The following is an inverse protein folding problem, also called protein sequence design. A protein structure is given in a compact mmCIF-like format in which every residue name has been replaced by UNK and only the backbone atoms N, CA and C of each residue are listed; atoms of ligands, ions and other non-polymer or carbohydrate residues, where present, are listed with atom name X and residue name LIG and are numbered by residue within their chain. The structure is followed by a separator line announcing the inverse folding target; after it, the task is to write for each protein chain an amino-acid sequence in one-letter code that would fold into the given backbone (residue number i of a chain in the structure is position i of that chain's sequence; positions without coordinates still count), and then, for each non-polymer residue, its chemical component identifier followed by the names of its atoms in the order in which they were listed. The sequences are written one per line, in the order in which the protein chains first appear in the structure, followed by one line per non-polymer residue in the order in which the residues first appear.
data_IF_035083123604
#
_entry.id   IF_035083123604
#
_cell.length_a   1.000
_cell.length_b   1.000
_cell.length_c   1.000
_cell.angle_alpha   90.00
_cell.angle_beta   90.00
_cell.angle_gamma   90.00
#
_symmetry.space_group_name_H-M   'P 1'
#
loop_
_entity.id
_entity.type
_entity.pdbx_description
1 polymer ?
#
# COMPACT_ATOMS: atom_id res chain seq x y z
N UNK A 1 -15.97 -31.61 -16.23
CA UNK A 1 -17.04 -31.67 -15.40
C UNK A 1 -16.90 -31.55 -13.70
N UNK A 2 -16.29 -30.79 -13.25
CA UNK A 2 -16.11 -30.08 -12.25
C UNK A 2 -16.37 -28.28 -12.30
N UNK A 3 -16.94 -27.65 -13.61
CA UNK A 3 -17.50 -26.26 -13.64
C UNK A 3 -18.75 -26.09 -13.29
N UNK A 4 -20.11 -27.60 -13.84
CA UNK A 4 -21.35 -27.51 -13.64
C UNK A 4 -21.63 -27.26 -12.37
N UNK A 5 -21.43 -27.55 -10.76
CA UNK A 5 -21.73 -27.64 -9.90
C UNK A 5 -21.33 -26.01 -8.97
N UNK A 6 -20.76 -25.58 -9.32
CA UNK A 6 -20.05 -23.99 -8.55
C UNK A 6 -21.25 -22.79 -9.14
N UNK A 7 -22.11 -23.08 -10.50
CA UNK A 7 -23.17 -22.33 -10.48
C UNK A 7 -24.57 -22.26 -9.85
N UNK A 8 -24.47 -23.72 -8.99
CA UNK A 8 -26.10 -24.11 -8.83
C UNK A 8 -26.72 -23.38 -7.40
N UNK A 9 -25.59 -22.88 -6.83
CA UNK A 9 -25.76 -22.30 -5.50
C UNK A 9 -25.77 -21.17 -4.96
N UNK A 10 -25.46 -20.34 -5.75
CA UNK A 10 -25.89 -18.59 -6.54
C UNK A 10 -26.01 -18.35 -7.50
N UNK A 11 -27.64 -18.83 -7.63
CA UNK A 11 -28.25 -18.57 -8.71
C UNK A 11 -28.03 -17.82 -9.89
N UNK A 12 -26.83 -18.06 -10.97
CA UNK A 12 -26.80 -17.49 -11.64
C UNK A 12 -26.51 -16.21 -11.68
N UNK A 13 -25.36 -15.70 -10.61
CA UNK A 13 -25.11 -14.36 -10.89
C UNK A 13 -23.79 -13.96 -11.88
N UNK A 14 -24.23 -13.21 -12.56
CA UNK A 14 -23.45 -13.39 -14.22
C UNK A 14 -22.02 -12.31 -13.50
N UNK A 15 -21.22 -12.90 -14.08
CA UNK A 15 -19.69 -12.10 -14.23
C UNK A 15 -20.40 -10.66 -14.42
N UNK A 16 -21.28 -10.21 -15.29
CA UNK A 16 -21.85 -8.38 -14.96
C UNK A 16 -22.20 -8.28 -13.50
N UNK A 17 -22.93 -9.09 -12.93
CA UNK A 17 -23.07 -8.60 -11.46
C UNK A 17 -21.99 -8.09 -10.60
N UNK A 18 -20.88 -8.65 -10.57
CA UNK A 18 -19.38 -8.40 -9.77
C UNK A 18 -18.93 -6.87 -10.39
N UNK A 19 -18.93 -6.82 -11.91
CA UNK A 19 -18.50 -5.45 -12.83
C UNK A 19 -19.60 -4.66 -12.26
N UNK A 20 -21.00 -4.45 -12.15
CA UNK A 20 -21.65 -3.40 -11.79
C UNK A 20 -21.67 -3.05 -10.69
N UNK A 21 -21.36 -4.15 -9.27
CA UNK A 21 -21.01 -3.94 -7.76
C UNK A 21 -19.92 -3.00 -7.95
N UNK A 22 -18.90 -2.88 -8.27
CA UNK A 22 -18.07 -2.09 -8.51
C UNK A 22 -18.30 -0.91 -8.90
N UNK A 23 -19.62 -0.17 -9.72
CA UNK A 23 -19.94 1.06 -10.16
C UNK A 23 -19.80 1.81 -8.93
N UNK A 24 -19.02 2.95 -8.92
CA UNK A 24 -18.77 4.14 -8.16
C UNK A 24 -20.37 4.49 -7.33
N UNK A 25 -19.88 4.51 -6.06
CA UNK A 25 -21.23 4.79 -5.52
C UNK A 25 -21.46 6.69 -5.55
N UNK A 26 -22.42 6.77 -6.89
CA UNK A 26 -22.39 8.25 -6.88
C UNK A 26 -23.64 8.37 -5.50
N UNK A 27 -23.08 9.36 -4.76
CA UNK A 27 -24.19 9.86 -3.43
C UNK A 27 -25.12 10.38 -4.35
N UNK A 28 -25.96 10.26 -4.63
CA UNK A 28 -27.33 11.27 -5.15
C UNK A 28 -27.96 11.84 -4.11
N UNK A 29 -27.10 13.06 -3.72
CA UNK A 29 -27.49 14.30 -2.99
C UNK A 29 -29.10 14.55 -3.30
N UNK A 30 -29.54 14.36 -2.77
CA UNK A 30 -31.33 14.95 -3.05
C UNK A 30 -31.32 16.28 -2.15
N UNK A 31 -31.78 16.65 -3.63
CA UNK A 31 -31.78 18.01 -3.66
C UNK A 31 -33.39 18.89 -2.53
N UNK A 32 -34.04 18.47 -1.97
CA UNK A 32 -34.18 18.63 -0.36
C UNK A 32 -34.06 18.27 0.79
N UNK A 33 -32.85 18.28 1.03
CA UNK A 33 -32.25 18.17 2.11
C UNK A 33 -32.17 19.77 3.28
N UNK A 34 -32.72 20.03 4.09
CA UNK A 34 -33.33 21.19 4.94
C UNK A 34 -31.74 21.46 5.16
N UNK A 35 -31.13 22.49 5.37
CA UNK A 35 -29.67 23.26 5.70
C UNK A 35 -28.79 21.94 6.47
N UNK A 36 -27.61 21.22 5.95
CA UNK A 36 -27.16 20.78 7.47
C UNK A 36 -26.61 21.25 7.98
N UNK A 37 -26.94 21.27 9.72
CA UNK A 37 -26.11 21.69 10.68
C UNK A 37 -27.54 22.89 10.80
N UNK A 38 -28.06 23.32 10.79
CA UNK A 38 -29.24 24.26 11.53
C UNK A 38 -29.04 23.65 13.27
N UNK A 39 -28.38 24.39 13.85
CA UNK A 39 -28.66 24.85 15.70
C UNK A 39 -29.72 24.30 15.82
N UNK A 40 -30.25 23.18 16.43
CA UNK A 40 -31.96 22.94 16.92
C UNK A 40 -31.28 21.92 18.75
N UNK A 41 -31.74 22.13 19.45
CA UNK A 41 -32.18 21.47 20.79
C UNK A 41 -32.04 19.83 20.91
N UNK A 42 -32.50 19.30 19.47
CA UNK A 42 -32.41 18.31 19.16
C UNK A 42 -31.59 17.25 18.68
N UNK A 43 -31.25 18.14 17.68
CA UNK A 43 -29.93 18.00 16.82
C UNK A 43 -28.24 17.58 17.76
N UNK A 44 -27.96 18.44 19.10
CA UNK A 44 -27.47 18.60 20.00
C UNK A 44 -27.70 17.46 21.12
N UNK A 45 -28.58 16.98 21.21
CA UNK A 45 -28.94 15.41 22.06
C UNK A 45 -28.87 14.12 21.15
N UNK A 46 -28.99 14.76 19.88
CA UNK A 46 -28.53 13.69 18.79
C UNK A 46 -27.21 13.39 18.29
N UNK A 47 -26.24 14.32 18.41
CA UNK A 47 -25.01 14.14 18.17
C UNK A 47 -24.24 13.91 19.72
N UNK A 48 -24.75 14.26 21.05
CA UNK A 48 -24.84 13.76 22.64
C UNK A 48 -25.05 11.89 22.50
N UNK A 49 -25.77 11.84 22.56
CA UNK A 49 -26.38 10.17 21.70
C UNK A 49 -25.22 9.60 20.88
N UNK A 50 -25.10 10.26 19.99
CA UNK A 50 -24.65 9.09 18.72
C UNK A 50 -22.91 9.55 19.05
N UNK A 51 -22.59 10.69 20.09
CA UNK A 51 -21.17 10.16 20.82
C UNK A 51 -21.04 9.10 21.71
N UNK A 52 -22.00 9.30 22.78
CA UNK A 52 -22.24 8.20 23.51
C UNK A 52 -22.51 6.62 23.53
N UNK A 53 -23.01 6.63 22.14
CA UNK A 53 -23.14 5.16 21.37
C UNK A 53 -21.73 4.91 20.79
N UNK A 54 -20.93 5.60 20.23
CA UNK A 54 -19.50 5.23 19.42
C UNK A 54 -18.42 5.01 20.64
N UNK A 55 -18.46 5.82 22.24
CA UNK A 55 -18.06 5.76 23.20
C UNK A 55 -18.66 4.11 23.64
N UNK A 56 -19.27 3.48 24.04
CA UNK A 56 -20.43 2.55 24.59
C UNK A 56 -19.57 1.53 23.51
N UNK A 57 -19.60 1.70 22.24
CA UNK A 57 -19.23 0.90 21.30
C UNK A 57 -18.07 0.06 21.59
N UNK A 58 -17.39 1.22 21.01
CA UNK A 58 -15.32 1.69 21.59
C UNK A 58 -14.83 0.50 22.38
N UNK A 59 -15.86 0.99 23.80
CA UNK A 59 -15.55 0.61 25.26
C UNK A 59 -15.94 -1.34 25.39
N UNK A 60 -17.12 -1.76 24.87
CA UNK A 60 -17.64 -2.72 24.78
C UNK A 60 -16.13 -3.67 23.61
N UNK A 61 -16.38 -2.83 22.17
CA UNK A 61 -15.28 -3.89 21.67
C UNK A 61 -14.18 -3.75 22.28
N UNK A 62 -13.27 -3.17 23.15
CA UNK A 62 -12.21 -3.60 23.73
C UNK A 62 -12.09 -4.10 24.53
N UNK A 63 -13.32 -4.41 25.58
CA UNK A 63 -13.44 -5.72 26.23
C UNK A 63 -13.68 -6.81 25.86
N UNK A 64 -14.33 -6.88 24.91
CA UNK A 64 -14.88 -7.75 23.80
C UNK A 64 -13.43 -8.48 23.46
N UNK A 65 -12.62 -7.94 22.98
CA UNK A 65 -11.22 -8.03 22.83
C UNK A 65 -10.42 -8.22 23.35
N UNK A 66 -10.37 -7.94 24.98
CA UNK A 66 -9.69 -8.09 25.75
C UNK A 66 -9.65 -9.84 26.67
N UNK A 67 -11.36 -9.95 26.56
CA UNK A 67 -11.84 -10.82 26.79
C UNK A 67 -11.74 -12.05 25.51
N UNK A 68 -10.88 -12.03 24.27
CA UNK A 68 -10.64 -12.65 23.41
C UNK A 68 -12.08 -12.73 22.79
N UNK A 69 -13.10 -12.19 23.07
CA UNK A 69 -14.26 -12.04 21.98
C UNK A 69 -14.37 -11.68 20.99
N UNK A 70 -13.88 -12.03 20.22
CA UNK A 70 -13.80 -11.35 18.31
C UNK A 70 -13.30 -12.19 17.82
N UNK A 71 -13.63 -12.27 15.74
CA UNK A 71 -13.10 -12.86 15.14
C UNK A 71 -11.62 -12.88 15.11
N UNK A 72 -10.91 -11.60 15.41
CA UNK A 72 -9.29 -11.54 15.18
C UNK A 72 -8.95 -12.46 16.46
N UNK A 73 -9.23 -12.28 17.35
CA UNK A 73 -9.33 -13.20 18.91
C UNK A 73 -9.00 -14.80 18.66
N UNK A 74 -10.25 -15.53 17.62
CA UNK A 74 -10.50 -17.01 17.61
C UNK A 74 -9.28 -16.98 16.30
N UNK A 75 -9.28 -15.90 15.26
CA UNK A 75 -7.76 -16.15 14.43
C UNK A 75 -6.04 -16.17 15.24
N UNK A 76 -6.01 -15.57 15.96
CA UNK A 76 -4.82 -15.73 16.72
C UNK A 76 -4.88 -16.73 17.18
N UNK A 77 -5.79 -17.57 17.59
CA UNK A 77 -5.76 -18.58 18.87
C UNK A 77 -5.70 -19.94 17.31
N UNK A 78 -6.25 -19.81 16.62
CA UNK A 78 -6.22 -20.64 15.25
C UNK A 78 -4.39 -20.65 14.96
N UNK A 79 -4.17 -19.66 14.31
CA UNK A 79 -2.25 -19.40 14.27
C UNK A 79 -1.28 -19.86 15.45
N UNK A 80 -1.90 -18.78 16.62
CA UNK A 80 -1.38 -20.08 17.82
C UNK A 80 -0.84 -21.59 17.74
N UNK A 81 -2.51 -22.37 17.89
CA UNK A 81 -2.40 -23.80 17.59
C UNK A 81 -1.75 -23.95 16.35
N UNK A 82 -1.76 -23.45 15.46
CA UNK A 82 -1.16 -23.76 14.13
C UNK A 82 0.42 -23.52 14.31
N UNK A 83 0.82 -22.37 15.50
CA UNK A 83 2.19 -22.15 15.36
C UNK A 83 2.77 -21.55 14.54
N UNK A 84 2.35 -20.44 13.67
CA UNK A 84 2.08 -19.46 12.52
C UNK A 84 4.07 -17.97 13.14
N UNK A 85 3.61 -18.26 14.32
CA UNK A 85 4.91 -17.12 15.28
C UNK A 85 6.30 -17.85 15.44
N UNK A 86 6.20 -19.24 15.23
CA UNK A 86 7.60 -20.59 15.62
C UNK A 86 7.99 -21.07 14.61
N UNK A 87 7.08 -21.39 13.49
CA UNK A 87 7.42 -21.70 12.48
C UNK A 87 7.59 -20.96 11.35
N UNK A 88 8.59 -21.33 10.61
CA UNK A 88 8.80 -20.41 9.50
C UNK A 88 7.25 -20.97 8.64
N UNK A 89 6.85 -19.76 8.29
CA UNK A 89 5.54 -20.20 7.16
C UNK A 89 5.94 -21.55 6.16
N UNK A 90 7.13 -21.74 5.44
CA UNK A 90 7.71 -23.17 4.60
C UNK A 90 7.23 -24.05 5.53
N UNK A 91 7.81 -24.18 6.66
CA UNK A 91 7.57 -25.72 7.88
C UNK A 91 6.17 -25.90 7.48
N UNK A 92 5.20 -25.08 7.73
CA UNK A 92 3.72 -25.25 8.00
C UNK A 92 3.35 -25.93 6.24
N UNK A 93 3.78 -25.70 5.23
CA UNK A 93 3.33 -25.91 3.93
C UNK A 93 4.60 -27.65 3.43
N UNK A 94 5.31 -28.04 4.22
CA UNK A 94 6.30 -29.14 4.24
C UNK A 94 5.42 -30.40 5.25
N UNK A 95 4.52 -29.25 6.42
CA UNK A 95 4.56 -30.30 7.66
C UNK A 95 2.33 -30.37 7.25
N UNK A 96 2.25 -30.28 6.63
CA UNK A 96 0.88 -30.63 6.56
C UNK A 96 0.25 -32.03 6.41
N UNK A 97 1.11 -32.90 6.34
CA UNK A 97 0.58 -34.29 6.32
C UNK A 97 1.14 -35.09 7.42
N UNK A 98 2.10 -34.89 8.84
CA UNK A 98 2.43 -35.71 9.59
C UNK A 98 2.26 -35.17 10.59
N UNK A 99 2.06 -33.91 11.34
CA UNK A 99 2.26 -33.62 12.61
C UNK A 99 0.87 -33.25 13.58
N UNK A 100 -0.38 -32.55 12.81
CA UNK A 100 -1.74 -32.47 13.81
C UNK A 100 -2.13 -33.78 14.37
N UNK A 101 -2.05 -34.03 15.82
CA UNK A 101 -2.97 -35.14 16.19
C UNK A 101 -4.33 -34.66 15.83
N UNK A 102 -5.03 -35.59 15.95
CA UNK A 102 -6.54 -35.74 16.30
C UNK A 102 -7.45 -34.68 16.66
N UNK A 103 -6.80 -34.63 18.47
CA UNK A 103 -7.20 -33.44 18.85
C UNK A 103 -6.86 -32.24 18.53
N UNK A 104 -5.95 -31.71 18.04
CA UNK A 104 -6.03 -30.53 17.51
C UNK A 104 -6.80 -30.31 16.24
N UNK A 105 -7.01 -30.94 15.13
CA UNK A 105 -7.54 -30.65 14.31
C UNK A 105 -9.09 -30.42 14.42
N UNK A 106 -9.43 -31.18 15.26
CA UNK A 106 -10.96 -31.04 16.07
C UNK A 106 -11.03 -29.95 16.88
N UNK A 107 -9.85 -29.16 17.37
CA UNK A 107 -10.18 -27.73 17.93
C UNK A 107 -10.35 -26.96 16.88
N UNK A 108 -9.10 -26.89 15.86
CA UNK A 108 -9.10 -25.71 14.91
C UNK A 108 -10.40 -25.89 13.83
N UNK A 109 -11.11 -27.12 14.00
CA UNK A 109 -12.15 -27.01 13.77
C UNK A 109 -13.08 -26.55 13.77
N UNK A 110 -13.27 -26.48 15.38
CA UNK A 110 -14.41 -26.22 16.25
C UNK A 110 -13.95 -24.02 16.03
N UNK A 111 -13.08 -23.44 16.43
CA UNK A 111 -12.61 -22.24 16.17
C UNK A 111 -13.18 -22.03 14.25
N UNK A 112 -12.63 -22.68 13.10
CA UNK A 112 -13.02 -22.23 12.53
C UNK A 112 -14.58 -22.25 12.06
N UNK A 113 -15.45 -23.10 12.53
CA UNK A 113 -16.72 -23.04 13.09
C UNK A 113 -17.64 -21.54 13.80
N UNK A 114 -16.23 -21.06 15.05
CA UNK A 114 -16.58 -19.99 15.35
C UNK A 114 -16.12 -18.60 14.45
N UNK A 115 -15.73 -18.45 13.71
CA UNK A 115 -15.14 -17.55 12.63
C UNK A 115 -16.75 -17.06 11.88
N UNK A 116 -16.95 -18.60 11.15
CA UNK A 116 -18.40 -18.62 10.40
C UNK A 116 -19.68 -18.10 11.35
N UNK A 117 -19.43 -18.03 12.77
CA UNK A 117 -20.62 -17.95 13.25
C UNK A 117 -20.58 -16.43 13.25
N UNK A 118 -19.37 -15.90 13.43
CA UNK A 118 -19.07 -14.71 13.30
C UNK A 118 -19.30 -13.80 12.07
N UNK A 119 -19.31 -14.57 10.77
CA UNK A 119 -19.31 -13.76 9.89
C UNK A 119 -21.34 -13.95 8.96
N UNK A 120 -21.37 -14.81 10.32
CA UNK A 120 -23.14 -14.48 10.05
C UNK A 120 -23.68 -13.28 11.32
N UNK A 121 -22.81 -12.58 12.18
CA UNK A 121 -23.15 -12.10 12.66
C UNK A 121 -24.39 -10.93 12.25
N UNK A 122 -24.95 -10.23 13.32
CA UNK A 122 -26.01 -9.14 12.82
C UNK A 122 -25.32 -7.78 13.48
N UNK A 123 -24.38 -7.33 13.27
CA UNK A 123 -23.61 -6.91 13.41
C UNK A 123 -22.46 -6.83 12.30
N UNK A 124 -22.59 -5.58 11.62
CA UNK A 124 -22.10 -5.56 9.93
C UNK A 124 -20.23 -5.56 10.05
N UNK A 125 -19.87 -4.84 11.05
CA UNK A 125 -18.57 -4.45 11.74
C UNK A 125 -17.82 -5.91 11.83
N UNK A 126 -19.04 -6.71 12.79
CA UNK A 126 -17.99 -7.78 13.04
C UNK A 126 -18.16 -8.78 11.62
N UNK A 127 -19.08 -8.98 11.24
CA UNK A 127 -18.96 -9.88 9.81
C UNK A 127 -17.49 -9.83 9.11
N UNK A 128 -17.57 -8.13 8.38
CA UNK A 128 -16.45 -7.73 7.54
C UNK A 128 -15.20 -8.12 8.28
N UNK A 129 -14.82 -8.47 9.81
CA UNK A 129 -13.47 -8.54 10.59
C UNK A 129 -13.79 -9.97 10.03
N UNK A 130 -14.66 -10.61 10.31
CA UNK A 130 -14.58 -12.10 10.46
C UNK A 130 -14.34 -12.87 9.18
N UNK A 131 -15.08 -12.23 8.35
CA UNK A 131 -15.21 -12.72 6.73
C UNK A 131 -13.24 -12.16 6.32
N UNK A 132 -12.21 -10.86 6.81
CA UNK A 132 -11.43 -10.42 6.34
C UNK A 132 -10.26 -12.06 6.95
N UNK A 133 -10.67 -11.92 7.90
CA UNK A 133 -9.58 -13.00 8.99
C UNK A 133 -9.61 -14.54 8.50
N UNK A 134 -10.95 -15.25 8.09
CA UNK A 134 -11.24 -15.91 6.87
C UNK A 134 -10.56 -16.42 6.16
N UNK A 135 -10.60 -15.11 5.27
CA UNK A 135 -9.57 -14.83 4.05
C UNK A 135 -8.54 -14.81 4.18
N UNK A 136 -8.11 -14.22 4.87
CA UNK A 136 -6.56 -14.51 5.64
C UNK A 136 -6.00 -15.25 6.33
N UNK A 137 -6.74 -16.12 6.65
CA UNK A 137 -6.32 -17.61 7.28
C UNK A 137 -6.28 -19.03 6.22
N UNK A 138 -7.35 -18.69 5.24
CA UNK A 138 -7.31 -19.50 3.88
C UNK A 138 -5.84 -19.17 3.05
N UNK A 139 -5.38 -18.15 2.98
CA UNK A 139 -4.48 -18.06 2.10
C UNK A 139 -3.05 -18.01 2.88
N UNK A 140 -3.05 -17.53 4.38
CA UNK A 140 -1.99 -18.39 5.22
C UNK A 140 -1.47 -20.00 5.25
N UNK A 141 -2.81 -20.56 5.59
CA UNK A 141 -2.91 -22.14 5.99
C UNK A 141 -3.18 -22.83 5.35
N UNK A 142 -3.00 -23.78 4.43
CA UNK A 142 -3.67 -24.61 3.14
C UNK A 142 -4.74 -25.75 4.69
N UNK A 143 -4.15 -26.20 5.73
CA UNK A 143 -4.63 -26.98 6.41
C UNK A 143 -5.88 -26.02 6.80
N UNK A 144 -6.17 -25.04 7.85
CA UNK A 144 -6.84 -24.17 7.90
C UNK A 144 -7.97 -24.03 6.57
N UNK A 145 -7.53 -23.54 4.91
CA UNK A 145 -8.28 -23.60 3.91
C UNK A 145 -9.07 -24.63 3.88
N UNK A 146 -9.08 -25.80 3.86
CA UNK A 146 -9.19 -27.34 3.86
C UNK A 146 -10.09 -28.07 5.26
N UNK A 147 -9.94 -27.45 5.95
CA UNK A 147 -10.46 -27.26 7.33
C UNK A 147 -12.35 -26.43 7.37
N UNK A 148 -11.87 -25.46 6.55
CA UNK A 148 -12.52 -24.15 6.53
C UNK A 148 -13.16 -25.37 5.11
N UNK A 149 -13.20 -25.63 4.20
CA UNK A 149 -13.85 -26.20 2.85
C UNK A 149 -14.92 -27.45 3.24
N UNK A 150 -14.27 -28.11 4.57
CA UNK A 150 -15.30 -28.98 5.12
C UNK A 150 -16.08 -28.74 6.37
N UNK A 151 -16.46 -27.37 6.30
CA UNK A 151 -17.60 -26.90 7.05
C UNK A 151 -18.65 -25.92 6.11
N UNK A 152 -19.78 -25.58 6.52
CA UNK A 152 -20.96 -25.10 5.63
C UNK A 152 -20.51 -24.11 4.82
N UNK A 153 -19.88 -23.60 4.07
CA UNK A 153 -19.85 -21.84 3.44
C UNK A 153 -20.72 -21.27 3.00
N UNK A 154 -22.22 -22.12 2.89
CA UNK A 154 -23.78 -21.16 3.06
C UNK A 154 -23.58 -19.51 4.12
N UNK A 155 -22.97 -20.24 5.19
CA UNK A 155 -22.55 -19.02 6.60
C UNK A 155 -22.37 -17.61 5.72
N UNK A 156 -21.07 -17.62 4.84
CA UNK A 156 -20.59 -16.79 4.41
C UNK A 156 -21.71 -15.99 3.07
N UNK A 157 -22.74 -16.27 3.21
CA UNK A 157 -23.54 -15.31 2.54
C UNK A 157 -23.92 -13.88 3.51
N UNK A 158 -23.85 -12.65 2.56
CA UNK A 158 -24.09 -11.56 3.84
C UNK A 158 -25.39 -11.51 3.98
N UNK A 159 -25.75 -11.02 5.47
CA UNK A 159 -27.21 -10.59 5.50
C UNK A 159 -27.40 -9.14 5.07
N UNK A 160 -26.54 -8.00 4.90
CA UNK A 160 -26.79 -6.32 4.78
C UNK A 160 -26.26 -6.60 2.92
N UNK A 161 -27.12 -6.01 2.36
CA UNK A 161 -26.82 -4.91 0.89
C UNK A 161 -25.55 -4.57 0.85
N UNK A 162 -24.60 -4.34 1.05
CA UNK A 162 -23.67 -3.52 1.41
C UNK A 162 -22.48 -4.11 0.47
N UNK A 163 -22.42 -3.29 -0.59
CA UNK A 163 -21.41 -3.86 -1.66
C UNK A 163 -20.30 -4.65 -0.80
N UNK A 164 -19.30 -3.43 -0.23
CA UNK A 164 -18.30 -3.97 0.57
C UNK A 164 -18.38 -5.65 1.05
N UNK A 165 -19.69 -5.48 1.99
CA UNK A 165 -19.25 -6.37 2.26
C UNK A 165 -19.84 -7.81 1.63
N UNK A 166 -20.69 -7.79 0.80
CA UNK A 166 -20.71 -8.63 -0.51
C UNK A 166 -18.98 -9.34 -1.23
N UNK A 167 -18.63 -8.18 -1.62
CA UNK A 167 -16.93 -8.28 -1.61
C UNK A 167 -16.23 -8.83 -1.26
N UNK A 168 -16.16 -9.01 0.36
CA UNK A 168 -15.30 -9.50 1.29
C UNK A 168 -15.73 -10.57 1.36
N UNK A 169 -17.31 -10.95 1.47
CA UNK A 169 -18.17 -12.37 1.92
C UNK A 169 -17.96 -13.13 0.41
N UNK A 170 -17.52 -12.73 -0.30
CA UNK A 170 -17.19 -13.27 -2.42
C UNK A 170 -15.54 -13.59 -2.03
N UNK A 171 -14.75 -12.84 -1.74
CA UNK A 171 -13.44 -13.04 -1.10
C UNK A 171 -13.04 -14.19 -0.10
N UNK A 172 -13.69 -14.30 1.02
CA UNK A 172 -13.76 -15.28 1.76
C UNK A 172 -14.00 -16.63 0.88
N UNK A 173 -14.92 -16.49 0.75
CA UNK A 173 -15.70 -17.98 -0.04
C UNK A 173 -14.46 -18.64 -1.33
N UNK A 174 -14.11 -17.50 -2.18
CA UNK A 174 -13.22 -17.71 -3.18
C UNK A 174 -11.48 -18.40 -2.64
N UNK A 175 -11.49 -17.72 -1.72
CA UNK A 175 -9.85 -18.33 -1.02
C UNK A 175 -10.18 -19.59 0.00
N UNK A 176 -11.50 -20.21 0.06
CA UNK A 176 -11.70 -21.32 0.43
C UNK A 176 -11.80 -22.50 -0.96
N UNK A 177 -12.80 -22.10 -1.73
CA UNK A 177 -12.96 -22.64 -3.03
C UNK A 177 -12.13 -23.01 -3.54
N UNK A 178 -11.41 -22.27 -4.26
CA UNK A 178 -10.66 -21.74 -5.48
C UNK A 178 -9.25 -23.07 -5.18
N UNK A 179 -8.88 -24.14 -5.12
CA UNK A 179 -7.96 -24.84 -4.59
C UNK A 179 -7.02 -24.79 -5.46
N UNK A 180 -7.55 -24.66 -6.79
CA UNK A 180 -6.49 -25.24 -8.29
C UNK A 180 -5.15 -23.57 -7.84
N UNK A 181 -5.96 -22.20 -7.57
CA UNK A 181 -4.92 -21.48 -6.99
C UNK A 181 -4.18 -21.58 -6.04
N UNK A 182 -4.70 -21.75 -4.59
CA UNK A 182 -4.00 -22.64 -4.12
C UNK A 182 -2.63 -23.41 -4.19
N UNK A 183 -2.91 -24.48 -4.78
CA UNK A 183 -1.88 -25.32 -5.15
C UNK A 183 -1.27 -25.27 -5.71
N UNK A 184 -1.19 -24.24 -7.25
CA UNK A 184 -0.25 -23.52 -7.75
C UNK A 184 0.80 -22.75 -7.03
N UNK A 185 -0.06 -21.54 -6.39
CA UNK A 185 1.15 -20.44 -5.52
C UNK A 185 1.38 -20.87 -4.35
N UNK A 186 0.99 -22.57 -3.89
CA UNK A 186 1.86 -23.12 -2.41
C UNK A 186 2.80 -24.04 -3.38
N UNK A 187 2.91 -24.44 -4.50
CA UNK A 187 4.12 -24.75 -5.59
C UNK A 187 5.08 -23.99 -5.54
N UNK A 188 5.25 -22.64 -6.16
CA UNK A 188 5.74 -21.65 -6.08
C UNK A 188 6.67 -21.08 -4.34
N UNK A 189 5.87 -21.23 -3.61
CA UNK A 189 5.65 -20.77 -2.45
C UNK A 189 7.10 -22.52 -1.76
N UNK A 190 6.69 -23.33 -1.77
CA UNK A 190 7.44 -24.74 -1.64
C UNK A 190 9.04 -24.31 -2.34
N UNK A 191 8.98 -24.10 -3.34
CA UNK A 191 10.29 -23.99 -4.54
C UNK A 191 11.21 -22.47 -3.96
N UNK A 192 10.60 -21.94 -3.09
CA UNK A 192 11.21 -20.90 -2.54
C UNK A 192 11.98 -20.78 -1.15
N UNK A 193 11.32 -21.87 -0.57
CA UNK A 193 11.78 -22.60 0.61
C UNK A 193 13.09 -23.18 0.30
N UNK A 194 12.57 -24.54 -0.70
CA UNK A 194 13.47 -25.15 -0.67
C UNK A 194 14.92 -24.85 -2.08
N UNK A 195 14.59 -23.44 -2.30
CA UNK A 195 15.86 -22.97 -3.16
C UNK A 195 16.31 -23.68 -4.28
N UNK A 196 15.49 -25.24 -4.60
CA UNK A 196 16.19 -25.54 -5.85
C UNK A 196 14.85 -25.72 -6.93
N UNK A 197 15.49 -25.74 -7.41
CA UNK A 197 14.81 -25.38 -8.93
C UNK A 197 13.50 -25.04 -9.29
N UNK A 198 13.75 -23.51 -8.70
CA UNK A 198 12.34 -22.69 -8.68
C UNK A 198 12.51 -21.94 -10.21
N UNK A 199 13.73 -21.45 -11.12
CA UNK A 199 13.53 -21.25 -12.37
C UNK A 199 12.54 -22.55 -13.17
N UNK A 200 12.83 -23.53 -13.08
CA UNK A 200 12.49 -24.34 -13.97
C UNK A 200 11.04 -24.74 -14.02
N UNK A 201 10.86 -24.24 -12.73
CA UNK A 201 9.30 -24.38 -11.94
C UNK A 201 8.55 -23.14 -12.55
N UNK A 202 8.83 -22.28 -12.20
CA UNK A 202 8.88 -20.96 -12.92
C UNK A 202 8.26 -20.74 -13.86
N UNK A 203 9.10 -21.10 -14.92
CA UNK A 203 9.18 -21.05 -16.73
C UNK A 203 8.19 -22.46 -16.94
N UNK A 204 8.26 -23.42 -16.16
CA UNK A 204 7.09 -24.00 -16.60
C UNK A 204 5.23 -24.07 -16.38
N UNK A 205 5.50 -23.22 -15.41
CA UNK A 205 3.83 -22.51 -14.53
C UNK A 205 3.70 -21.17 -14.83
N UNK A 206 4.62 -20.31 -15.89
CA UNK A 206 4.23 -18.97 -15.86
C UNK A 206 3.28 -18.40 -16.50
N UNK A 207 2.34 -19.64 -17.58
CA UNK A 207 1.76 -19.22 -18.33
C UNK A 207 0.01 -19.11 -17.31
N UNK A 208 0.41 -20.32 -16.14
CA UNK A 208 -1.18 -20.34 -15.23
C UNK A 208 -0.53 -19.74 -14.53
N UNK A 209 0.60 -19.31 -13.85
CA UNK A 209 0.48 -17.87 -12.33
C UNK A 209 -0.25 -16.89 -13.37
N UNK A 210 0.43 -16.64 -14.62
CA UNK A 210 -0.37 -15.08 -15.46
C UNK A 210 -1.65 -15.27 -15.15
N UNK A 211 -2.38 -16.28 -15.87
CA UNK A 211 -3.60 -16.65 -15.92
C UNK A 211 -4.59 -16.50 -14.80
N UNK A 212 -3.85 -16.91 -13.81
CA UNK A 212 -4.49 -16.85 -12.27
C UNK A 212 -4.10 -15.23 -11.51
N UNK A 213 -3.11 -14.56 -12.21
CA UNK A 213 -3.15 -12.91 -11.64
C UNK A 213 -4.38 -12.18 -12.59
N UNK A 214 -4.72 -12.59 -14.02
CA UNK A 214 -5.35 -12.32 -14.83
C UNK A 214 -6.92 -12.00 -14.34
N UNK A 215 -7.09 -13.38 -13.59
CA UNK A 215 -8.63 -13.91 -13.47
C UNK A 215 -9.65 -13.38 -12.87
N UNK A 216 -10.63 -12.42 -12.91
CA UNK A 216 -11.04 -11.67 -12.42
C UNK A 216 -11.60 -12.08 -10.78
N UNK A 217 -11.60 -13.10 -10.49
CA UNK A 217 -12.78 -13.93 -10.01
C UNK A 217 -11.31 -14.94 -8.51
N UNK A 218 -10.20 -14.37 -9.18
CA UNK A 218 -8.74 -14.80 -8.18
C UNK A 218 -7.30 -14.21 -8.33
N UNK A 219 -7.55 -13.22 -8.91
CA UNK A 219 -6.90 -12.30 -9.28
C UNK A 219 -6.46 -11.67 -8.09
N UNK A 220 -6.99 -11.51 -6.99
CA UNK A 220 -6.88 -10.68 -5.87
C UNK A 220 -5.81 -11.99 -4.32
N UNK A 221 -6.34 -13.47 -4.75
CA UNK A 221 -5.92 -14.40 -4.36
C UNK A 221 -4.64 -14.69 -4.95
N UNK A 222 -4.38 -14.43 -5.77
CA UNK A 222 -3.03 -14.88 -6.55
C UNK A 222 -1.78 -13.52 -6.30
N UNK A 223 -2.77 -12.06 -6.49
CA UNK A 223 -2.08 -11.00 -5.66
C UNK A 223 -1.31 -11.26 -4.89
N UNK A 224 -1.94 -11.95 -3.34
CA UNK A 224 -1.64 -12.13 -2.38
C UNK A 224 -0.11 -13.36 -1.79
N UNK A 225 -1.02 -14.36 -3.07
CA UNK A 225 0.27 -14.85 -3.08
C UNK A 225 1.70 -14.54 -3.29
N UNK A 226 1.67 -13.65 -4.23
CA UNK A 226 2.76 -13.52 -5.46
C UNK A 226 3.51 -11.95 -4.25
N UNK A 227 2.47 -11.21 -3.30
CA UNK A 227 3.35 -10.25 -2.26
C UNK A 227 3.77 -10.93 -1.64
N UNK A 228 3.36 -12.27 -0.95
CA UNK A 228 4.51 -13.27 0.28
C UNK A 228 5.13 -14.04 -0.26
N UNK A 229 5.23 -14.17 -1.54
CA UNK A 229 6.55 -14.82 -2.40
C UNK A 229 7.55 -14.31 -2.62
N UNK A 230 7.24 -12.56 -2.77
CA UNK A 230 8.29 -11.84 -2.65
C UNK A 230 8.48 -11.40 -1.30
N UNK A 231 7.85 -10.94 -0.66
CA UNK A 231 8.65 -10.58 1.16
C UNK A 231 9.13 -11.72 1.73
N UNK A 232 8.86 -13.63 1.59
CA UNK A 232 10.01 -14.23 1.58
C UNK A 232 11.38 -14.17 0.59
N UNK A 233 11.04 -13.82 -0.58
CA UNK A 233 12.46 -13.61 -1.04
C UNK A 233 13.20 -12.87 -0.66
N UNK A 234 12.53 -11.31 0.04
CA UNK A 234 13.54 -10.49 0.55
C UNK A 234 14.43 -11.14 2.14
N UNK A 235 13.55 -12.16 2.36
CA UNK A 235 14.68 -11.93 3.67
C UNK A 235 15.41 -13.20 3.37
N UNK A 236 15.44 -13.75 2.56
CA UNK A 236 16.53 -14.68 1.78
C UNK A 236 17.81 -14.09 0.67
N UNK A 237 18.37 -13.19 1.72
CA UNK A 237 19.59 -12.12 0.23
C UNK A 237 18.84 -11.71 -1.27
N UNK A 238 16.98 -11.81 -1.46
CA UNK A 238 17.13 -10.88 -2.55
C UNK A 238 17.37 -11.49 -3.85
N UNK A 239 17.89 -12.64 -3.75
CA UNK A 239 18.64 -13.60 -5.16
C UNK A 239 17.59 -14.17 -5.57
N UNK A 240 15.88 -14.50 -5.17
CA UNK A 240 15.46 -15.29 -5.38
C UNK A 240 14.30 -13.72 -6.18
N UNK A 241 14.82 -12.28 -6.30
CA UNK A 241 13.33 -11.59 -6.62
C UNK A 241 13.61 -11.21 -7.60
N UNK A 242 14.47 -11.42 -8.82
CA UNK A 242 14.92 -11.95 -10.00
C UNK A 242 13.30 -12.62 -10.70
N UNK A 243 12.98 -13.83 -10.21
CA UNK A 243 12.60 -14.92 -10.82
C UNK A 243 10.63 -14.06 -10.37
N UNK A 244 10.66 -13.47 -9.55
CA UNK A 244 9.67 -12.43 -9.19
C UNK A 244 8.95 -11.47 -10.04
N UNK A 245 10.32 -10.70 -10.76
CA UNK A 245 10.15 -9.68 -11.63
C UNK A 245 9.11 -9.35 -12.51
N UNK A 246 9.11 -10.49 -13.61
CA UNK A 246 8.42 -10.80 -14.71
C UNK A 246 6.80 -10.87 -14.32
N UNK A 247 6.89 -11.57 -12.79
CA UNK A 247 5.34 -11.46 -12.83
C UNK A 247 5.09 -10.34 -12.02
N UNK A 248 6.11 -9.49 -11.50
CA UNK A 248 5.69 -8.08 -11.04
C UNK A 248 5.22 -7.11 -12.07
N UNK A 249 6.01 -6.90 -13.45
CA UNK A 249 5.83 -6.16 -14.17
C UNK A 249 4.30 -6.74 -14.89
N UNK A 250 4.17 -7.94 -14.76
CA UNK A 250 2.93 -8.94 -15.30
C UNK A 250 1.75 -7.70 -14.31
N UNK A 251 2.29 -7.85 -12.83
CA UNK A 251 1.08 -7.55 -12.12
C UNK A 251 0.61 -5.81 -12.58
N UNK A 252 1.92 -5.60 -12.41
CA UNK A 252 1.31 -4.17 -12.89
C UNK A 252 1.12 -3.50 -13.95
N UNK A 253 1.44 -4.30 -15.17
CA UNK A 253 0.23 -4.03 -16.62
C UNK A 253 -1.06 -4.64 -16.13
N UNK A 254 -1.28 -5.61 -14.96
CA UNK A 254 -3.06 -5.40 -14.78
C UNK A 254 -3.52 -4.59 -13.88
N UNK A 255 -2.66 -4.26 -13.12
CA UNK A 255 -3.12 -2.98 -12.67
C UNK A 255 -3.51 -2.04 -13.58
N UNK A 256 -2.59 -1.68 -14.58
CA UNK A 256 -2.64 -0.16 -15.35
C UNK A 256 -4.01 -0.85 -16.14
N UNK A 257 -3.81 -1.82 -17.35
CA UNK A 257 -5.25 -2.15 -17.82
C UNK A 257 -6.43 -2.39 -17.05
N UNK A 258 -6.57 -3.17 -16.09
CA UNK A 258 -7.51 -3.65 -15.39
C UNK A 258 -7.82 -3.25 -14.21
N UNK A 259 -7.43 -1.61 -13.79
CA UNK A 259 -7.50 -1.44 -12.10
C UNK A 259 -9.06 -1.96 -11.31
N UNK A 260 -9.91 -2.67 -11.86
CA UNK A 260 -10.79 -2.91 -11.10
C UNK A 260 -11.15 -4.32 -10.73
N UNK A 261 -10.44 -5.45 -11.15
CA UNK A 261 -10.05 -6.50 -10.36
C UNK A 261 -9.32 -6.71 -9.70
N UNK A 262 -8.18 -4.79 -9.08
CA UNK A 262 -7.31 -5.16 -8.59
C UNK A 262 -7.70 -4.74 -6.78
N UNK A 263 -7.17 -6.05 -5.96
CA UNK A 263 -7.36 -5.67 -4.28
C UNK A 263 -6.33 -4.80 -3.78
N UNK A 264 -6.36 -3.56 -3.74
CA UNK A 264 -5.26 -2.27 -3.66
C UNK A 264 -4.40 -2.41 -2.55
N UNK A 265 -5.11 -2.88 -1.42
CA UNK A 265 -4.32 -3.21 -0.36
C UNK A 265 -3.54 -3.90 -0.75
N UNK A 266 -3.62 -5.32 -1.59
CA UNK A 266 -2.69 -6.35 -2.00
C UNK A 266 -1.46 -5.63 -2.41
N UNK A 267 -2.03 -4.48 -3.96
CA UNK A 267 -0.91 -3.83 -4.39
C UNK A 267 -0.39 -2.86 -3.59
N UNK A 268 -0.19 -2.06 -2.11
CA UNK A 268 0.29 -1.45 -1.32
C UNK A 268 1.45 -2.78 -0.83
N UNK A 269 1.33 -3.33 -0.34
CA UNK A 269 1.60 -4.68 0.11
C UNK A 269 2.85 -5.16 -0.97
N UNK A 270 2.56 -5.48 -1.97
CA UNK A 270 3.32 -5.86 -2.75
C UNK A 270 4.56 -5.18 -2.97
N UNK A 271 4.09 -3.81 -3.51
CA UNK A 271 5.02 -2.42 -3.69
C UNK A 271 5.84 -2.06 -2.72
N UNK A 272 5.60 -2.72 -1.33
CA UNK A 272 6.62 -2.22 -0.11
C UNK A 272 7.32 -3.89 -0.08
N UNK A 273 7.24 -4.96 -0.40
CA UNK A 273 7.95 -5.74 -0.69
C UNK A 273 9.06 -5.74 -1.72
N UNK A 274 8.14 -5.13 -3.09
CA UNK A 274 9.09 -4.73 -4.14
C UNK A 274 10.50 -3.96 -3.93
N UNK A 275 10.24 -2.99 -3.32
CA UNK A 275 11.20 -2.08 -2.64
C UNK A 275 12.32 -2.21 -1.59
N UNK A 276 11.67 -3.01 -0.63
CA UNK A 276 12.32 -4.02 -0.02
C UNK A 276 13.68 -4.96 -0.55
N UNK A 277 13.24 -5.57 -1.59
CA UNK A 277 14.17 -6.47 -2.52
C UNK A 277 14.99 -5.53 -3.77
N UNK A 278 14.61 -4.23 -3.41
CA UNK A 278 15.58 -3.15 -4.47
C UNK A 278 15.01 -3.31 -5.87
N UNK A 279 13.50 -4.26 -5.89
CA UNK A 279 13.37 -4.41 -7.26
C UNK A 279 13.16 -2.95 -8.11
N UNK A 280 13.75 -2.05 -9.02
CA UNK A 280 13.38 -1.05 -9.58
C UNK A 280 12.25 -1.66 -10.77
N UNK A 281 11.25 -1.22 -10.34
CA UNK A 281 10.22 -1.37 -11.64
C UNK A 281 10.16 -0.22 -12.07
N UNK A 282 10.88 0.07 -13.66
CA UNK A 282 11.25 0.84 -13.87
C UNK A 282 9.31 1.35 -14.85
N UNK A 283 8.76 2.05 -14.28
CA UNK A 283 7.64 3.11 -14.28
C UNK A 283 7.43 3.53 -15.71
N UNK A 284 8.22 3.76 -16.38
CA UNK A 284 8.65 3.96 -18.25
C UNK A 284 8.34 3.13 -18.58
N UNK A 285 8.01 1.68 -18.26
CA UNK A 285 7.44 1.25 -19.19
C UNK A 285 5.56 1.30 -19.19
N UNK A 286 4.94 1.75 -18.42
CA UNK A 286 3.58 1.96 -18.29
C UNK A 286 3.46 3.83 -17.93
N UNK A 287 3.34 4.20 -19.47
CA UNK A 287 3.29 6.10 -18.55
C UNK A 287 2.29 6.34 -18.22
N UNK A 288 0.85 5.43 -18.22
CA UNK A 288 -0.16 5.67 -17.34
C UNK A 288 -0.39 5.31 -16.18
N UNK A 289 0.48 4.66 -15.27
CA UNK A 289 0.60 3.92 -14.05
C UNK A 289 1.33 4.73 -13.15
N UNK A 290 1.92 5.78 -13.39
CA UNK A 290 2.13 6.52 -12.06
C UNK A 290 0.96 7.42 -11.81
N UNK A 291 0.43 7.95 -13.16
CA UNK A 291 -1.04 8.75 -12.59
C UNK A 291 -2.27 8.00 -12.11
N UNK A 292 -2.18 7.03 -12.27
CA UNK A 292 -3.39 6.20 -11.78
C UNK A 292 -2.84 5.74 -10.22
N UNK A 293 -1.51 5.52 -9.94
CA UNK A 293 -1.03 5.37 -8.09
C UNK A 293 -1.45 6.48 -7.82
N UNK A 294 -0.78 7.77 -8.25
CA UNK A 294 -1.54 8.86 -7.72
C UNK A 294 -3.14 9.00 -7.35
N UNK A 295 -3.63 8.70 -8.09
CA UNK A 295 -5.71 9.27 -7.93
C UNK A 295 -5.31 8.32 -6.73
N UNK A 296 -5.04 6.70 -6.85
CA UNK A 296 -5.84 5.78 -6.31
C UNK A 296 -4.51 5.93 -4.70
N UNK A 297 -4.11 6.95 -4.47
CA UNK A 297 -3.31 7.06 -3.02
C UNK A 297 -4.31 7.12 -2.01
N UNK A 298 -5.31 6.82 -1.84
CA UNK A 298 -6.09 6.65 -0.73
C UNK A 298 -6.02 5.32 -0.12
N UNK A 299 -5.65 4.08 -1.26
CA UNK A 299 -5.87 2.46 -0.98
C UNK A 299 -3.90 2.74 -0.88
N UNK A 300 -2.87 3.44 -1.40
CA UNK A 300 -1.57 3.12 -1.33
C UNK A 300 -1.25 4.16 0.03
N UNK A 301 -1.31 4.29 0.95
CA UNK A 301 -0.75 5.17 1.77
C UNK A 301 0.55 4.81 2.24
N UNK A 302 1.21 3.56 2.35
CA UNK A 302 2.34 3.08 3.16
C UNK A 302 3.07 3.43 1.51
N UNK A 303 2.96 2.94 0.34
CA UNK A 303 3.55 3.02 -0.96
C UNK A 303 4.21 4.90 -0.89
N UNK A 304 3.62 5.74 -0.84
CA UNK A 304 3.73 6.84 -0.72
C UNK A 304 5.03 7.71 0.21
N UNK A 305 4.38 7.21 1.19
CA UNK A 305 4.85 7.54 2.95
C UNK A 305 6.72 6.57 3.05
N UNK A 306 7.18 5.53 2.02
CA UNK A 306 7.83 4.78 2.54
C UNK A 306 8.84 5.12 1.43
N UNK A 307 8.30 5.41 0.27
CA UNK A 307 8.87 5.58 -1.23
C UNK A 307 9.40 6.97 -1.46
N UNK A 308 8.35 8.16 -0.85
CA UNK A 308 8.67 9.26 -0.52
C UNK A 308 8.52 10.07 0.54
N UNK A 309 9.67 9.30 1.60
CA UNK A 309 8.72 10.60 3.08
C UNK A 309 9.16 11.94 2.58
N UNK A 310 8.55 12.56 3.54
CA UNK A 310 9.28 13.88 3.58
C UNK A 310 9.81 13.89 4.74
N UNK A 311 11.04 14.69 4.84
CA UNK A 311 12.02 14.76 6.49
C UNK A 311 11.56 15.17 7.42
N UNK A 312 11.77 14.97 8.37
CA UNK A 312 10.92 15.14 9.46
C UNK A 312 11.15 16.44 9.75
N UNK A 313 10.38 17.03 10.66
CA UNK A 313 10.57 18.24 10.88
C UNK A 313 12.14 18.27 12.44
N UNK A 314 12.13 17.32 12.58
CA UNK A 314 13.46 17.16 13.61
C UNK A 314 14.46 17.17 13.10
N UNK A 315 14.84 16.45 11.72
CA UNK A 315 15.78 16.27 10.97
C UNK A 315 16.03 17.91 10.15
N UNK A 316 14.62 18.68 10.22
CA UNK A 316 15.00 19.93 9.37
C UNK A 316 15.37 20.49 10.40
N UNK A 317 14.95 20.78 11.81
CA UNK A 317 15.00 21.84 13.01
C UNK A 317 16.93 21.56 13.02
N UNK A 318 17.29 20.19 13.35
CA UNK A 318 18.64 19.89 13.81
C UNK A 318 19.46 20.08 12.58
N UNK A 319 19.13 20.36 11.51
CA UNK A 319 20.51 21.01 10.10
C UNK A 319 20.03 22.60 10.88
N UNK A 320 18.50 23.05 10.60
CA UNK A 320 18.39 24.85 10.62
C UNK A 320 19.04 25.26 11.82
N UNK A 321 18.94 24.15 13.42
CA UNK A 321 19.44 24.78 14.78
C UNK A 321 20.83 24.75 14.64
N UNK A 322 21.97 23.70 13.56
CA UNK A 322 23.21 23.88 13.92
C UNK A 322 23.48 25.25 12.65
N UNK A 323 23.22 25.59 12.04
CA UNK A 323 23.01 27.06 10.85
C UNK A 323 23.11 27.71 11.69
N UNK A 324 22.48 28.33 12.47
CA UNK A 324 22.27 29.25 13.14
C UNK A 324 22.63 29.51 14.42
N UNK A 325 23.83 28.70 14.74
CA UNK A 325 24.65 28.86 15.74
C UNK A 325 26.23 28.95 15.39
N UNK A 326 26.54 28.66 13.83
CA UNK A 326 27.62 28.19 13.62
C UNK A 326 28.56 29.47 12.87
N UNK A 327 28.06 31.19 12.72
CA UNK A 327 28.16 31.77 12.12
C UNK A 327 30.11 32.18 11.94
N UNK A 328 30.90 31.53 12.90
CA UNK A 328 31.85 31.65 12.98
C UNK A 328 32.87 30.70 12.81
N UNK A 329 33.04 29.52 12.19
CA UNK A 329 34.09 28.84 12.00
C UNK A 329 33.49 28.01 10.65
N UNK A 330 34.51 28.10 9.99
CA UNK A 330 34.52 26.62 8.47
C UNK A 330 34.20 25.46 8.87
N UNK A 331 33.22 25.62 8.12
CA UNK A 331 32.59 23.81 8.51
C UNK A 331 33.03 22.72 7.49
N UNK A 332 33.16 21.38 8.29
CA UNK A 332 33.92 20.60 8.14
C UNK A 332 33.00 19.27 7.08
N UNK A 333 33.28 18.96 6.20
CA UNK A 333 32.07 18.47 4.96
C UNK A 333 31.84 17.06 5.95
N UNK A 334 32.66 16.30 6.60
CA UNK A 334 32.63 14.95 7.29
C UNK A 334 31.40 15.77 8.02
N UNK A 335 31.22 16.14 8.96
CA UNK A 335 30.03 15.94 9.94
C UNK A 335 28.42 15.51 8.75
N UNK A 336 28.31 15.87 7.62
CA UNK A 336 27.12 15.88 7.01
C UNK A 336 26.99 14.41 6.36
N UNK A 337 27.44 13.69 6.26
CA UNK A 337 27.74 12.65 5.84
C UNK A 337 26.47 10.93 6.76
N UNK A 338 26.66 12.04 7.93
CA UNK A 338 25.46 10.89 8.94
C UNK A 338 24.15 11.44 8.24
N UNK A 339 23.93 12.65 7.76
CA UNK A 339 22.28 13.17 7.21
C UNK A 339 22.52 12.60 6.25
N UNK A 340 21.78 11.13 5.86
CA UNK A 340 21.57 10.80 4.57
C UNK A 340 19.98 11.08 4.78
N UNK A 341 19.16 12.28 4.47
CA UNK A 341 18.09 12.29 4.12
C UNK A 341 18.27 11.21 2.35
N UNK A 342 17.35 10.29 2.36
CA UNK A 342 17.79 9.06 1.64
C UNK A 342 16.41 8.79 0.53
N UNK A 343 16.23 10.52 0.12
CA UNK A 343 15.29 10.20 -1.18
C UNK A 343 16.22 9.98 -2.15
N UNK A 344 15.82 9.03 -3.18
CA UNK A 344 16.54 8.50 -4.22
C UNK A 344 16.19 9.59 -5.30
N UNK A 345 16.75 11.00 -5.18
CA UNK A 345 15.96 12.16 -5.91
C UNK A 345 15.80 11.74 -7.80
N UNK A 346 16.80 10.72 -8.09
CA UNK A 346 16.88 10.07 -9.65
C UNK A 346 15.13 9.54 -9.47
N UNK A 347 14.43 8.81 -8.49
CA UNK A 347 13.80 8.19 -8.76
C UNK A 347 12.47 9.52 -8.75
N UNK A 348 12.50 9.84 -7.70
CA UNK A 348 11.20 11.22 -7.52
C UNK A 348 11.18 12.21 -9.13
N UNK A 349 12.37 12.08 -9.44
CA UNK A 349 12.29 13.24 -10.76
C UNK A 349 11.84 12.52 -11.92
N UNK A 350 12.27 11.38 -11.84
CA UNK A 350 11.79 10.05 -13.09
C UNK A 350 10.34 9.43 -12.49
N UNK A 351 9.68 9.65 -11.64
CA UNK A 351 8.40 9.47 -11.18
C UNK A 351 7.38 10.39 -11.89
N UNK A 352 8.15 12.43 -11.48
CA UNK A 352 7.59 13.06 -12.06
C UNK A 352 7.58 13.27 -13.41
N UNK A 353 9.02 12.56 -14.02
CA UNK A 353 8.60 12.89 -15.59
C UNK A 353 7.53 12.08 -16.41
N UNK A 354 7.81 11.11 -15.77
CA UNK A 354 6.51 10.37 -16.18
C UNK A 354 4.44 10.87 -15.86
N UNK A 355 4.85 11.46 -14.68
CA UNK A 355 3.33 12.05 -14.36
C UNK A 355 2.99 13.05 -15.23
N UNK A 356 3.93 14.23 -15.72
CA UNK A 356 4.14 15.28 -16.19
C UNK A 356 4.12 15.27 -17.73
N UNK A 357 4.58 13.70 -17.73
CA UNK A 357 5.24 13.48 -19.35
C UNK A 357 6.20 14.68 -19.76
N UNK A 358 7.27 15.45 -18.83
CA UNK A 358 7.69 16.28 -19.08
C UNK A 358 9.15 16.31 -18.03
N UNK A 359 10.20 16.75 -18.56
CA UNK A 359 11.50 16.80 -17.35
C UNK A 359 11.68 18.34 -16.70
N UNK A 360 10.58 19.26 -17.02
CA UNK A 360 11.04 20.55 -16.65
C UNK A 360 10.22 20.60 -15.56
N UNK A 361 10.88 21.40 -14.37
CA UNK A 361 10.43 21.85 -13.25
C UNK A 361 9.09 22.76 -13.26
N UNK A 362 8.78 23.42 -14.35
CA UNK A 362 7.77 23.80 -14.21
C UNK A 362 6.83 23.10 -14.50
N UNK A 363 6.81 21.96 -15.04
CA UNK A 363 5.49 20.95 -15.64
C UNK A 363 5.44 19.98 -14.31
N UNK A 364 6.53 19.73 -13.75
CA UNK A 364 6.44 19.16 -11.88
C UNK A 364 5.81 20.20 -11.42
N UNK A 365 5.60 21.54 -10.96
CA UNK A 365 5.18 22.13 -10.03
C UNK A 365 3.90 22.35 -10.60
N UNK A 366 3.18 22.47 -11.51
CA UNK A 366 2.16 22.81 -11.93
C UNK A 366 1.20 21.33 -12.31
N UNK A 367 1.86 20.66 -12.54
CA UNK A 367 1.31 18.42 -12.01
C UNK A 367 1.08 19.04 -10.86
N UNK A 368 1.97 19.64 -9.83
CA UNK A 368 1.49 19.04 -8.19
C UNK A 368 0.59 20.22 -7.65
N UNK A 369 0.20 21.67 -8.55
CA UNK A 369 -0.42 22.45 -8.50
C UNK A 369 -1.89 22.30 -8.28
N UNK A 370 -1.65 21.69 -9.47
CA UNK A 370 -3.15 20.89 -10.19
C UNK A 370 -4.02 19.89 -9.93
N UNK A 371 -3.03 19.15 -8.70
CA UNK A 371 -3.54 17.70 -7.87
C UNK A 371 -4.52 18.64 -7.72
N UNK A 372 -5.86 17.28 -6.99
CA UNK A 372 -7.00 17.62 -6.60
C UNK A 372 -7.24 17.55 -5.00
N UNK A 373 -7.80 18.65 -4.28
CA UNK A 373 -7.81 18.62 -3.24
C UNK A 373 -7.70 17.42 -2.25
N UNK A 374 -8.13 16.56 -2.73
CA UNK A 374 -8.20 15.24 -2.25
C UNK A 374 -7.34 14.32 -2.01
N UNK A 375 -6.89 14.23 -3.32
CA UNK A 375 -5.38 13.68 -3.94
C UNK A 375 -4.09 14.26 -2.79
N UNK A 376 -4.29 15.69 -2.60
CA UNK A 376 -3.07 16.47 -1.99
C UNK A 376 -3.39 15.96 -0.23
N UNK A 377 -4.50 16.24 0.13
CA UNK A 377 -4.45 15.26 1.64
C UNK A 377 -4.15 13.97 1.74
N UNK A 378 -4.43 13.37 0.46
CA UNK A 378 -3.46 11.74 1.27
C UNK A 378 -1.92 11.87 1.00
N UNK A 379 -1.44 12.85 0.20
CA UNK A 379 -0.21 12.82 -0.17
C UNK A 379 0.43 14.15 0.67
N UNK A 380 -0.02 14.72 1.75
CA UNK A 380 -0.40 15.74 2.34
C UNK A 380 1.73 15.31 2.92
N UNK A 381 2.26 14.38 3.40
CA UNK A 381 3.36 13.88 4.23
C UNK A 381 4.39 13.06 3.57
N UNK A 382 4.75 13.49 2.23
CA UNK A 382 5.27 13.08 0.86
C UNK A 382 6.01 13.65 0.36
N UNK A 383 7.12 13.74 -0.18
CA UNK A 383 7.71 14.80 -0.50
C UNK A 383 7.09 14.79 -2.35
N UNK A 384 6.26 13.89 -2.92
CA UNK A 384 5.63 13.81 -3.92
C UNK A 384 4.45 15.34 -4.34
N UNK A 385 4.39 16.01 -2.85
CA UNK A 385 3.02 17.05 -3.05
C UNK A 385 4.12 18.06 -2.41
N UNK A 386 5.65 18.17 -2.20
CA UNK A 386 6.42 19.05 -1.18
C UNK A 386 7.41 19.75 -2.89
N UNK A 387 6.80 20.94 -3.17
CA UNK A 387 7.33 21.82 -4.30
C UNK A 387 8.92 22.11 -3.90
N UNK A 388 9.23 22.56 -2.46
CA UNK A 388 10.65 22.53 -2.30
C UNK A 388 11.18 21.42 -2.58
N UNK A 389 10.81 19.99 -2.01
CA UNK A 389 11.75 18.75 -2.25
C UNK A 389 11.76 18.44 -4.29
N UNK A 390 10.89 18.92 -4.47
CA UNK A 390 11.12 18.74 -6.03
C UNK A 390 11.98 19.63 -7.00
N UNK A 391 11.80 20.74 -6.64
CA UNK A 391 13.14 21.97 -6.88
C UNK A 391 13.89 21.69 -6.32
N UNK A 392 14.26 20.70 -5.35
CA UNK A 392 15.74 20.35 -4.27
C UNK A 392 16.49 19.30 -5.31
N UNK A 393 15.54 18.22 -5.65
CA UNK A 393 15.67 17.21 -6.10
C UNK A 393 16.23 17.27 -7.98
N UNK A 394 15.83 18.52 -8.37
CA UNK A 394 15.88 19.32 -9.80
C UNK A 394 17.19 19.39 -9.64
N UNK A 395 17.91 20.88 -8.54
CA UNK A 395 18.99 20.88 -8.87
C UNK A 395 20.23 19.75 -8.51
N UNK A 396 19.72 19.21 -7.50
CA UNK A 396 21.12 18.18 -7.39
C UNK A 396 21.02 16.91 -8.54
N UNK A 397 20.15 16.84 -9.29
CA UNK A 397 20.01 16.05 -10.05
C UNK A 397 20.97 16.77 -11.54
N UNK A 398 20.59 17.55 -11.82
CA UNK A 398 21.83 18.59 -13.20
C UNK A 398 23.24 18.65 -12.58
N UNK A 399 23.11 18.92 -11.18
CA UNK A 399 24.54 18.59 -10.37
C UNK A 399 25.53 17.92 -11.04
N UNK A 400 24.90 16.22 -10.20
CA UNK A 400 25.42 15.06 -10.80
C UNK A 400 25.64 15.08 -12.33
N UNK A 401 24.86 15.40 -13.43
CA UNK A 401 25.21 15.34 -14.55
C UNK A 401 26.22 16.50 -14.92
N UNK A 402 26.94 17.55 -14.50
CA UNK A 402 28.06 17.79 -14.78
C UNK A 402 27.57 19.66 -15.81
N UNK A 403 26.50 19.13 -15.58
CA UNK A 403 25.74 20.02 -16.63
C UNK A 403 24.91 21.39 -16.11
N UNK A 404 25.79 21.77 -14.95
CA UNK A 404 25.85 22.94 -13.98
C UNK A 404 26.89 23.66 -14.73
N UNK A 405 26.33 23.66 -15.79
CA UNK A 405 26.67 25.13 -16.57
C UNK A 405 25.38 26.03 -16.01
N UNK A 406 26.21 26.95 -15.36
CA UNK A 406 24.95 28.21 -14.65
C UNK A 406 23.82 28.72 -15.08
N UNK A 407 23.38 28.02 -16.31
CA UNK A 407 22.39 28.57 -16.88
C UNK A 407 21.10 28.03 -17.53
N UNK A 408 21.16 26.50 -17.39
CA UNK A 408 20.12 25.16 -17.53
C UNK A 408 18.93 26.09 -16.28
N UNK A 409 17.83 25.82 -18.04
CA UNK A 409 16.52 26.62 -17.21
C UNK A 409 16.09 26.45 -16.32
N UNK A 410 15.85 24.88 -15.84
CA UNK A 410 15.48 24.22 -15.31
C UNK A 410 16.14 24.58 -13.64
N UNK A 411 17.32 24.56 -13.77
CA UNK A 411 18.07 24.89 -12.39
C UNK A 411 18.07 26.61 -12.13
N UNK A 412 17.78 27.41 -13.32
CA UNK A 412 17.00 28.74 -12.63
C UNK A 412 16.14 28.97 -12.06
N UNK A 413 14.98 27.97 -12.79
CA UNK A 413 13.69 27.85 -12.07
C UNK A 413 13.56 26.79 -10.69
N UNK A 414 14.12 25.87 -10.72
CA UNK A 414 14.26 25.44 -9.37
C UNK A 414 14.64 26.31 -8.25
N UNK A 415 15.83 26.87 -8.42
CA UNK A 415 16.63 28.15 -7.62
C UNK A 415 15.63 28.88 -7.37
N UNK A 416 14.83 29.41 -8.17
CA UNK A 416 13.99 30.72 -7.70
C UNK A 416 12.65 30.16 -7.05
N UNK A 417 12.28 28.87 -7.47
CA UNK A 417 11.42 28.34 -6.63
C UNK A 417 11.64 28.30 -4.86
N UNK A 418 12.86 27.86 -4.91
CA UNK A 418 13.18 27.55 -3.53
C UNK A 418 13.71 28.61 -2.73
N UNK A 419 13.84 29.93 -3.19
CA UNK A 419 14.12 30.84 -3.03
C UNK A 419 12.86 31.95 -2.16
N UNK A 420 12.06 31.63 -3.23
CA UNK A 420 10.20 32.56 -3.18
C UNK A 420 9.81 31.72 -1.81
N UNK A 421 9.76 30.35 -1.37
CA UNK A 421 9.26 29.26 -0.74
C UNK A 421 9.87 29.47 0.72
N UNK A 422 11.56 30.26 0.83
CA UNK A 422 11.97 30.65 1.77
C UNK A 422 12.07 32.31 2.05
N UNK A 423 11.79 32.24 1.54
CA UNK A 423 11.30 34.39 1.71
C UNK A 423 9.96 34.03 2.31
N UNK A 424 8.79 33.31 2.23
CA UNK A 424 7.53 32.90 2.25
C UNK A 424 7.64 32.58 4.14
N UNK A 425 8.64 31.50 3.97
CA UNK A 425 8.75 31.06 5.71
C UNK A 425 9.52 32.10 6.40
N UNK A 426 10.28 33.50 5.81
CA UNK A 426 10.50 34.06 6.79
C UNK A 426 9.14 34.67 7.88
N UNK A 427 7.76 34.03 7.50
CA UNK A 427 6.52 34.12 8.23
C UNK A 427 6.30 33.62 9.06
N UNK A 428 7.08 32.29 9.30
CA UNK A 428 6.56 31.24 10.56
C UNK A 428 6.09 30.31 9.51
N UNK A 429 6.07 29.77 7.96
CA UNK A 429 4.78 28.50 7.52
C UNK A 429 4.90 27.40 7.26
N UNK A 430 7.00 27.26 6.58
CA UNK A 430 7.05 26.32 5.85
C UNK A 430 8.97 26.05 6.24
N UNK A 431 9.12 25.05 7.19
CA UNK A 431 10.41 24.97 7.64
C UNK A 431 11.36 24.40 7.01
N UNK A 432 10.53 23.32 6.05
CA UNK A 432 11.11 22.41 4.83
C UNK A 432 12.23 23.14 4.14
N UNK A 433 11.41 24.40 3.88
CA UNK A 433 12.45 24.98 2.47
C UNK A 433 13.89 25.82 2.83
N UNK A 434 13.86 25.92 4.14
CA UNK A 434 15.04 26.66 4.60
C UNK A 434 15.97 25.28 4.51
N UNK A 435 15.10 24.26 5.29
CA UNK A 435 16.44 23.27 5.90
C UNK A 435 16.62 22.66 4.18
N UNK A 436 15.68 22.67 3.15
CA UNK A 436 16.81 22.24 1.81
C UNK A 436 17.24 23.44 1.15
N UNK A 437 17.54 24.28 1.24
CA UNK A 437 18.10 25.16 1.20
C UNK A 437 19.53 25.45 1.97
N UNK A 438 19.74 25.11 3.27
CA UNK A 438 20.63 24.91 3.88
C UNK A 438 21.48 23.37 3.65
N UNK A 439 20.49 22.21 3.53
CA UNK A 439 21.26 21.43 2.76
C UNK A 439 22.12 21.55 1.15
N UNK A 440 21.07 22.10 0.52
CA UNK A 440 21.78 22.24 -0.61
C UNK A 440 23.26 23.51 -0.64
N UNK A 441 23.67 24.00 0.53
CA UNK A 441 24.91 25.32 0.94
C UNK A 441 25.71 24.10 1.30
N UNK A 442 25.17 23.15 2.13
CA UNK A 442 25.98 21.93 2.57
C UNK A 442 26.43 21.28 1.95
N UNK A 443 25.81 20.10 0.89
CA UNK A 443 25.94 19.09 0.33
C UNK A 443 26.86 19.20 -1.18
N UNK A 444 26.79 20.66 -1.12
CA UNK A 444 27.20 21.35 -2.57
C UNK A 444 27.97 22.58 -2.38
N UNK A 445 29.30 22.92 -2.29
CA UNK A 445 30.11 24.23 -2.45
C UNK A 445 29.73 24.75 -3.32
N UNK A 446 29.53 24.47 -4.47
CA UNK A 446 29.19 25.15 -5.75
C UNK A 446 28.19 25.91 -5.73
N UNK A 447 27.11 25.90 -4.91
CA UNK A 447 25.96 26.87 -4.77
C UNK A 447 26.26 27.71 -4.17
N UNK A 448 27.12 27.88 -3.73
CA UNK A 448 27.56 29.46 -3.28
C UNK A 448 28.46 30.44 -4.67
N UNK A 449 28.88 29.65 -5.54
CA UNK A 449 29.03 30.25 -6.88
C UNK A 449 27.63 30.87 -7.65
N UNK A 450 26.35 29.54 -7.76
CA UNK A 450 25.20 30.16 -8.17
C UNK A 450 24.56 31.12 -7.43
N UNK A 451 24.50 31.01 -5.94
CA UNK A 451 24.06 31.87 -5.49
C UNK A 451 24.85 33.66 -5.38
N UNK A 452 25.86 34.04 -5.58
CA UNK A 452 26.57 35.09 -6.08
C UNK A 452 26.29 34.84 -7.58
N UNK A 453 26.20 34.28 -8.53
CA UNK A 453 25.42 34.57 -9.71
C UNK A 453 24.41 35.31 -9.91
N UNK A 454 23.32 34.38 -9.42
CA UNK A 454 22.03 34.62 -9.65
C UNK A 454 21.63 36.01 -9.18
N UNK A 455 22.07 35.95 -7.93
CA UNK A 455 21.95 37.18 -7.15
C UNK A 455 22.85 38.53 -7.83
N UNK A 456 23.17 38.29 -8.88
CA UNK A 456 23.92 39.52 -9.70
C UNK A 456 22.53 39.83 -11.03
N UNK A 457 22.18 38.32 -11.19
CA UNK A 457 21.40 38.55 -12.64
C UNK A 457 19.87 38.84 -12.36
N UNK A 458 19.35 38.74 -11.19
CA UNK A 458 18.14 39.16 -10.39
C UNK A 458 18.21 40.20 -9.77
#
# INVERSE_FOLDING_TARGET
MADDLLTSSWGGLPQAELSLYLIDSTTTIDSNATAPNLPGPGRTLGLLLDCLGARLESFLNKRAAQFGLGPESVSRDIRRMRRHQETDIFIGYASLSTLDCETNAKKIRRLCRKLLNYARSHVAATQYKALAEITKLAVEDPFVCETLSKCNLRCLVPKYKESCLFLTAFRARMSIENLNVHQLWVGVLRRIADSEQLDAFFNASLTSLSTSLRNPISSFLAARYLSRALGLSAEQDGKLAHNFYDLGLLYMDIVHGEPHIIEWSNLNTFLQHTFKVGLRFSLRQNAGLPNLLVQKAEYLPDLFRTRFPLPSDDEVYAVCKRYSTTNTVPFQATDISSFTWNIDDYLLLDYFSNLAGSNDVQDHVLYIRNLEGAVLRKLRNTALVNIPVVAYCHLTNEHRKGTVEEHSPNSREAFAILKSYAEDDQKGECPTSRYLLTKLREDHPWFYEIKNTFSKAL
#
